data_IF_811405123363
#
_entry.id   IF_811405123363
#
_cell.length_a   1.000
_cell.length_b   1.000
_cell.length_c   1.000
_cell.angle_alpha   90.00
_cell.angle_beta   90.00
_cell.angle_gamma   90.00
#
_symmetry.space_group_name_H-M   'P 1'
#
loop_
_entity.id
_entity.type
_entity.pdbx_description
1 polymer ?
#
# COMPACT_ATOMS: atom_id res chain seq x y z
N UNK A 1 39.67 5.28 7.25
CA UNK A 1 39.17 5.91 6.44
C UNK A 1 38.51 5.60 4.92
N UNK A 2 39.07 3.76 4.58
CA UNK A 2 38.69 3.04 3.34
C UNK A 2 37.06 2.56 3.79
N UNK A 3 36.94 1.91 4.98
CA UNK A 3 35.61 1.37 5.67
C UNK A 3 34.57 2.74 5.32
N UNK A 4 34.86 3.91 5.43
CA UNK A 4 33.48 5.16 5.70
C UNK A 4 33.41 5.31 4.13
N UNK A 5 34.41 5.48 3.13
CA UNK A 5 34.53 5.58 1.69
C UNK A 5 33.62 4.12 1.18
N UNK A 6 33.65 3.06 1.77
CA UNK A 6 33.06 1.71 1.16
C UNK A 6 31.92 2.18 1.76
N UNK A 7 31.55 2.12 2.79
CA UNK A 7 29.98 2.36 3.57
C UNK A 7 28.96 3.31 2.32
N UNK A 8 29.81 4.74 1.92
CA UNK A 8 29.06 5.90 1.10
C UNK A 8 29.00 5.02 0.00
N UNK A 9 30.04 4.49 -0.71
CA UNK A 9 29.45 4.24 -2.08
C UNK A 9 28.45 2.99 -2.30
N UNK A 10 28.60 2.02 -0.80
CA UNK A 10 27.51 0.95 -1.18
C UNK A 10 26.19 1.25 -0.60
N UNK A 11 25.58 2.54 0.50
CA UNK A 11 24.76 3.23 0.34
C UNK A 11 24.25 4.25 -0.62
N UNK A 12 24.86 4.97 -1.95
CA UNK A 12 25.18 5.02 -2.82
C UNK A 12 24.50 4.24 -4.15
N UNK A 13 24.45 2.91 -4.28
CA UNK A 13 24.19 2.06 -4.76
C UNK A 13 22.80 1.50 -4.58
N UNK A 14 22.45 1.03 -3.39
CA UNK A 14 21.32 0.79 -2.86
C UNK A 14 20.28 1.47 -3.24
N UNK A 15 20.85 2.31 -2.87
CA UNK A 15 19.02 3.90 -2.67
C UNK A 15 18.51 3.85 -3.87
N UNK A 16 19.11 3.67 -5.08
CA UNK A 16 18.63 3.64 -6.81
C UNK A 16 17.70 2.55 -6.98
N UNK A 17 18.62 1.46 -6.55
CA UNK A 17 17.97 0.14 -6.55
C UNK A 17 16.34 0.15 -5.34
N UNK A 18 16.65 0.44 -4.33
CA UNK A 18 15.11 0.51 -3.66
C UNK A 18 14.03 1.74 -4.10
N UNK A 19 14.56 2.89 -4.56
CA UNK A 19 13.60 3.24 -5.62
C UNK A 19 13.29 2.70 -7.27
N UNK A 20 13.85 1.72 -7.48
CA UNK A 20 13.39 1.58 -8.89
C UNK A 20 12.58 0.31 -8.35
N UNK A 21 12.51 -0.31 -7.51
CA UNK A 21 11.51 -1.09 -6.84
C UNK A 21 10.30 -0.70 -6.31
N UNK A 22 10.40 0.42 -5.68
CA UNK A 22 8.97 1.14 -5.63
C UNK A 22 8.57 1.43 -5.94
N UNK A 23 9.10 2.05 -7.63
CA UNK A 23 8.85 2.40 -8.76
C UNK A 23 8.00 1.56 -9.55
N UNK A 24 8.42 0.22 -9.60
CA UNK A 24 8.02 -0.95 -10.20
C UNK A 24 6.47 -1.44 -9.37
N UNK A 25 6.31 -1.64 -8.15
CA UNK A 25 5.63 -1.97 -7.34
C UNK A 25 4.60 -0.68 -7.42
N UNK A 26 4.49 0.46 -7.17
CA UNK A 26 3.61 1.46 -7.47
C UNK A 26 3.06 1.39 -9.51
N UNK A 27 3.94 0.84 -10.05
CA UNK A 27 3.41 0.73 -11.83
C UNK A 27 2.50 -0.39 -11.73
N UNK A 28 2.68 -1.69 -11.26
CA UNK A 28 1.76 -2.58 -11.06
C UNK A 28 0.73 -2.81 -10.48
N UNK A 29 0.95 -1.47 -9.04
CA UNK A 29 -0.45 -1.61 -8.35
C UNK A 29 -0.72 -0.57 -9.57
N UNK A 30 -1.14 0.42 -10.35
CA UNK A 30 -1.47 1.39 -10.84
C UNK A 30 -2.22 0.33 -11.61
N UNK A 31 -2.03 -0.44 -12.90
CA UNK A 31 -1.93 -1.37 -13.62
C UNK A 31 -3.14 -2.10 -13.26
N UNK A 32 -3.35 -2.66 -11.86
CA UNK A 32 -4.03 -3.13 -11.29
C UNK A 32 -5.59 -2.33 -11.09
N UNK A 33 -5.14 -1.45 -10.61
CA UNK A 33 -6.43 -0.17 -10.58
C UNK A 33 -6.94 -0.39 -11.58
N UNK A 34 -6.19 0.22 -12.89
CA UNK A 34 -6.89 0.41 -13.94
C UNK A 34 -7.76 -0.91 -14.46
N UNK A 35 -6.96 -2.13 -14.40
CA UNK A 35 -7.71 -3.15 -14.63
C UNK A 35 -8.99 -3.49 -14.19
N UNK A 36 -9.06 -3.39 -12.99
CA UNK A 36 -10.00 -3.52 -11.71
C UNK A 36 -11.50 -2.37 -12.20
N UNK A 37 -11.01 -1.34 -12.97
CA UNK A 37 -12.02 0.06 -13.49
C UNK A 37 -12.78 -0.33 -14.74
N UNK A 38 -11.86 -1.69 -15.34
CA UNK A 38 -12.64 -2.19 -17.02
C UNK A 38 -13.17 -3.44 -16.26
N UNK A 39 -12.68 -4.22 -15.74
CA UNK A 39 -13.18 -5.75 -15.89
C UNK A 39 -14.88 -5.62 -14.45
N UNK A 40 -15.85 -5.98 -15.52
CA UNK A 40 -17.30 -5.99 -14.68
C UNK A 40 -16.44 -7.31 -13.76
N UNK A 41 -16.98 -6.98 -12.11
CA UNK A 41 -16.98 -8.22 -11.58
C UNK A 41 -18.06 -9.07 -11.74
N UNK A 42 -18.98 -9.36 -12.11
CA UNK A 42 -20.27 -10.02 -12.47
C UNK A 42 -19.86 -11.19 -13.56
N UNK A 43 -18.70 -10.68 -14.41
CA UNK A 43 -18.75 -11.84 -15.84
C UNK A 43 -17.11 -12.60 -14.93
N UNK A 44 -15.93 -11.55 -14.15
CA UNK A 44 -14.48 -11.94 -14.43
C UNK A 44 -14.24 -11.66 -12.62
N UNK A 45 -15.38 -12.39 -11.86
CA UNK A 45 -14.79 -12.18 -10.10
C UNK A 45 -13.32 -12.50 -10.34
N UNK A 46 -13.18 -14.14 -10.38
CA UNK A 46 -12.26 -14.29 -10.03
C UNK A 46 -10.68 -13.70 -10.44
N UNK A 47 -10.53 -12.84 -11.56
CA UNK A 47 -10.02 -11.85 -11.97
C UNK A 47 -9.50 -11.06 -11.23
N UNK A 48 -11.00 -10.23 -10.65
CA UNK A 48 -11.26 -8.96 -10.31
C UNK A 48 -10.38 -9.27 -8.64
N UNK A 49 -10.51 -10.59 -7.71
CA UNK A 49 -10.09 -11.11 -6.85
C UNK A 49 -8.63 -11.28 -7.16
N UNK A 50 -8.26 -11.80 -7.61
CA UNK A 50 -6.59 -11.57 -7.97
C UNK A 50 -5.83 -10.10 -8.52
N UNK A 51 -6.78 -9.68 -9.35
CA UNK A 51 -6.14 -8.21 -9.50
C UNK A 51 -6.06 -7.35 -8.33
N UNK A 52 -7.49 -7.30 -7.20
CA UNK A 52 -7.22 -6.91 -5.62
C UNK A 52 -6.23 -6.97 -4.80
N UNK A 53 -5.56 -8.40 -4.83
CA UNK A 53 -5.00 -9.31 -4.13
C UNK A 53 -3.67 -8.58 -4.54
N UNK A 54 -3.23 -8.67 -5.98
CA UNK A 54 -1.97 -8.14 -5.82
C UNK A 54 -1.58 -6.76 -6.01
N UNK A 55 -2.92 -6.01 -6.07
CA UNK A 55 -2.85 -4.39 -5.55
C UNK A 55 -2.14 -4.47 -4.26
N UNK A 56 -3.17 -5.16 -3.35
CA UNK A 56 -2.68 -5.20 -1.92
C UNK A 56 -1.47 -5.55 -1.77
N UNK A 57 -0.61 -6.50 -2.41
CA UNK A 57 0.70 -7.28 -2.01
C UNK A 57 1.57 -5.59 -2.14
N UNK A 58 1.02 -5.24 -3.74
CA UNK A 58 2.50 -4.65 -3.91
C UNK A 58 2.40 -3.32 -3.47
N UNK A 59 1.31 -3.01 -2.40
CA UNK A 59 1.31 -1.85 -1.55
C UNK A 59 1.96 -2.48 0.17
N UNK A 60 1.63 -2.95 0.11
CA UNK A 60 2.02 -3.96 1.05
C UNK A 60 3.32 -3.73 1.64
N UNK A 61 4.55 -3.95 0.55
CA UNK A 61 5.63 -4.28 -0.17
C UNK A 61 6.66 -2.75 -0.16
N UNK A 62 5.92 -1.88 -1.16
CA UNK A 62 6.28 -0.74 -1.42
C UNK A 62 6.03 0.34 -0.24
N UNK A 63 5.09 0.19 0.50
CA UNK A 63 5.10 0.80 1.89
C UNK A 63 6.67 1.16 2.63
N UNK A 64 6.52 -0.10 3.05
CA UNK A 64 8.40 -0.33 3.88
C UNK A 64 9.29 -0.27 3.06
N UNK A 65 9.37 -0.37 1.73
CA UNK A 65 10.58 -0.15 0.75
C UNK A 65 11.09 1.66 1.45
N UNK A 66 9.58 1.93 0.82
CA UNK A 66 9.83 3.70 0.53
C UNK A 66 9.91 4.71 2.20
N UNK A 67 9.46 3.58 3.13
CA UNK A 67 10.12 4.12 4.47
C UNK A 67 11.48 4.23 4.58
N UNK A 68 12.29 2.93 4.11
CA UNK A 68 13.83 2.61 3.86
C UNK A 68 14.25 4.10 3.03
N UNK A 69 13.55 4.72 2.34
CA UNK A 69 14.63 5.69 1.38
C UNK A 69 14.37 6.69 1.94
N UNK A 70 13.36 6.87 2.46
CA UNK A 70 13.33 8.58 3.56
C UNK A 70 14.17 8.48 4.50
N UNK A 71 14.24 7.49 5.90
CA UNK A 71 14.77 7.25 6.91
C UNK A 71 16.15 7.49 6.53
N UNK A 72 16.80 6.88 5.21
CA UNK A 72 17.89 7.36 4.43
C UNK A 72 18.45 8.34 3.71
N UNK A 73 17.52 9.24 3.85
CA UNK A 73 17.98 10.63 2.96
C UNK A 73 17.27 11.89 3.63
N UNK A 74 16.43 11.76 4.24
CA UNK A 74 15.89 12.63 5.28
C UNK A 74 15.94 12.39 6.92
N UNK A 75 16.93 13.36 7.29
CA UNK A 75 17.46 13.55 8.73
C UNK A 75 16.44 14.10 9.43
N UNK A 76 14.70 14.26 9.24
CA UNK A 76 14.17 14.86 10.39
C UNK A 76 12.64 14.47 9.72
N UNK A 77 12.08 13.52 10.76
CA UNK A 77 10.92 13.95 11.69
C UNK A 77 10.16 12.45 12.17
N UNK A 78 10.33 12.45 13.31
CA UNK A 78 9.83 11.17 14.04
C UNK A 78 8.92 10.42 13.56
N UNK A 79 7.76 11.58 13.52
CA UNK A 79 6.13 11.65 13.66
C UNK A 79 5.66 11.15 11.86
N UNK A 80 6.44 11.80 11.20
CA UNK A 80 5.96 11.19 9.50
C UNK A 80 6.83 9.52 9.53
N UNK A 81 7.60 9.35 10.19
CA UNK A 81 8.08 7.54 10.16
C UNK A 81 7.27 6.69 11.19
N UNK A 82 6.74 7.43 12.37
CA UNK A 82 6.24 6.63 12.79
C UNK A 82 4.47 6.65 12.41
N UNK A 83 3.92 7.58 11.37
CA UNK A 83 2.52 7.71 10.76
C UNK A 83 2.68 6.56 9.56
N UNK A 84 3.35 6.22 8.91
CA UNK A 84 3.89 5.17 8.40
C UNK A 84 4.29 3.88 8.68
N UNK A 85 4.86 3.77 9.66
CA UNK A 85 4.32 2.44 10.23
C UNK A 85 3.12 2.13 10.85
N UNK A 86 2.51 3.08 10.70
CA UNK A 86 0.80 2.87 11.45
C UNK A 86 0.22 2.45 10.35
N UNK A 87 0.56 3.77 9.23
CA UNK A 87 -0.78 3.09 7.98
C UNK A 87 -0.02 1.79 7.46
N UNK A 88 1.08 1.33 7.67
CA UNK A 88 1.93 0.21 7.54
C UNK A 88 1.10 -1.45 7.64
N UNK A 89 1.04 -1.23 9.13
CA UNK A 89 0.13 -2.08 10.17
C UNK A 89 -1.21 -2.15 9.46
N UNK A 90 -2.01 -1.08 9.52
CA UNK A 90 -3.45 -1.16 9.45
C UNK A 90 -3.41 -1.68 7.94
N UNK A 91 -2.60 -1.47 7.02
CA UNK A 91 -3.03 -2.57 5.26
C UNK A 91 -2.39 -3.81 5.77
N UNK A 92 -1.28 -4.31 6.38
CA UNK A 92 -0.75 -5.41 6.42
C UNK A 92 -2.24 -6.25 7.28
N UNK A 93 -2.82 -5.47 8.52
CA UNK A 93 -3.95 -6.02 9.07
C UNK A 93 -5.36 -5.92 7.87
N UNK A 94 -5.40 -4.93 7.30
CA UNK A 94 -6.79 -4.91 6.15
C UNK A 94 -6.45 -6.17 5.18
N UNK A 95 -5.29 -6.40 4.62
CA UNK A 95 -5.13 -7.15 3.62
C UNK A 95 -4.78 -8.18 4.10
N UNK A 96 -4.53 -9.07 5.22
CA UNK A 96 -4.69 -10.22 6.21
C UNK A 96 -6.57 -10.16 6.44
N UNK A 97 -7.49 -9.32 6.89
CA UNK A 97 -8.54 -9.60 6.99
C UNK A 97 -8.91 -9.73 5.97
N UNK A 98 -8.72 -9.32 4.52
CA UNK A 98 -9.70 -9.20 3.40
C UNK A 98 -9.39 -10.63 3.07
N UNK A 99 -7.98 -11.28 2.95
CA UNK A 99 -7.72 -12.82 3.07
C UNK A 99 -8.70 -13.81 3.08
N UNK A 100 -9.06 -13.80 4.91
CA UNK A 100 -8.87 -14.26 5.47
C UNK A 100 -10.64 -14.16 5.40
N UNK A 101 -11.35 -13.31 5.29
CA UNK A 101 -12.79 -13.36 5.78
C UNK A 101 -13.57 -13.55 4.18
N UNK A 102 -12.74 -13.36 3.04
CA UNK A 102 -12.86 -13.74 1.43
C UNK A 102 -13.03 -15.46 1.35
N UNK A 103 -11.90 -16.13 2.25
CA UNK A 103 -11.66 -17.34 2.68
C UNK A 103 -13.12 -18.32 3.34
N UNK A 104 -12.90 -17.41 4.37
CA UNK A 104 -14.13 -17.65 5.53
C UNK A 104 -15.58 -17.54 4.11
N UNK A 105 -15.86 -16.84 3.72
CA UNK A 105 -17.18 -16.40 3.22
C UNK A 105 -17.38 -17.43 1.94
N UNK A 106 -16.17 -18.11 1.34
CA UNK A 106 -16.38 -19.25 0.18
C UNK A 106 -16.74 -20.56 0.43
N UNK A 107 -16.03 -20.69 2.04
CA UNK A 107 -16.71 -21.81 2.82
C UNK A 107 -17.95 -22.06 3.00
N UNK A 108 -18.69 -20.85 3.27
CA UNK A 108 -20.25 -21.16 4.38
C UNK A 108 -21.13 -20.25 2.83
N UNK A 109 -20.59 -20.11 1.97
CA UNK A 109 -21.34 -19.31 0.70
C UNK A 109 -22.65 -20.37 0.59
N UNK A 110 -23.96 -20.32 0.09
CA UNK A 110 -24.96 -20.92 -0.04
C UNK A 110 -25.76 -20.13 -1.35
N UNK A 111 -25.41 -18.98 -1.54
CA UNK A 111 -26.30 -18.08 -2.27
C UNK A 111 -26.52 -18.66 -3.85
N UNK A 112 -27.15 -18.79 -4.01
CA UNK A 112 -27.80 -18.67 -5.91
C UNK A 112 -26.49 -17.35 -6.28
N UNK A 113 -26.63 -16.43 -6.09
CA UNK A 113 -26.04 -15.24 -6.48
C UNK A 113 -25.01 -14.93 -6.17
N UNK A 114 -23.80 -15.18 -6.17
CA UNK A 114 -22.49 -14.65 -5.75
C UNK A 114 -22.47 -13.44 -5.13
N UNK A 115 -22.85 -12.60 -6.23
CA UNK A 115 -23.08 -10.86 -6.77
C UNK A 115 -23.95 -10.15 -5.42
N UNK A 116 -25.30 -10.98 -5.21
CA UNK A 116 -26.32 -10.55 -4.46
C UNK A 116 -26.58 -11.66 -3.26
N UNK A 117 -25.61 -11.71 -2.33
CA UNK A 117 -25.71 -12.12 -1.21
C UNK A 117 -26.89 -11.46 -0.02
N UNK A 118 -28.36 -11.94 0.39
CA UNK A 118 -28.47 -11.41 0.89
C UNK A 118 -28.49 -11.53 2.45
N UNK A 119 -29.16 -10.59 3.48
CA UNK A 119 -28.14 -10.08 4.85
C UNK A 119 -28.33 -11.93 5.46
N UNK A 120 -29.38 -12.09 5.34
CA UNK A 120 -29.73 -13.99 6.02
C UNK A 120 -29.04 -14.91 5.10
N UNK A 121 -28.99 -14.78 3.53
CA UNK A 121 -28.17 -16.25 3.30
C UNK A 121 -26.38 -16.07 3.80
N UNK A 122 -26.07 -17.38 3.89
CA UNK A 122 -24.66 -17.65 4.73
C UNK A 122 -23.72 -17.22 3.63
N UNK A 123 -22.80 -16.62 4.36
CA UNK A 123 -21.69 -15.99 3.82
C UNK A 123 -21.81 -14.30 3.44
N UNK A 124 -23.03 -14.00 3.97
CA UNK A 124 -22.87 -12.41 4.30
C UNK A 124 -22.26 -11.76 5.26
N UNK A 125 -21.91 -12.07 6.33
CA UNK A 125 -21.28 -11.74 7.39
C UNK A 125 -19.72 -11.45 7.06
N UNK A 126 -19.01 -12.69 6.30
CA UNK A 126 -18.07 -13.32 5.56
C UNK A 126 -17.16 -12.07 4.65
N UNK A 127 -18.47 -11.98 3.67
CA UNK A 127 -18.07 -10.98 2.37
C UNK A 127 -18.33 -9.15 2.86
N UNK A 128 -18.85 -8.93 3.96
CA UNK A 128 -18.88 -7.71 4.29
C UNK A 128 -17.80 -7.42 5.19
N UNK A 129 -17.88 -8.36 5.99
CA UNK A 129 -16.18 -7.93 6.67
C UNK A 129 -15.04 -8.06 5.73
N UNK A 130 -14.45 -9.08 4.48
CA UNK A 130 -14.29 -8.45 3.75
C UNK A 130 -13.67 -7.68 3.24
N UNK A 131 -15.47 -6.63 2.65
CA UNK A 131 -15.38 -5.77 1.76
C UNK A 131 -14.66 -4.46 2.75
N UNK A 132 -15.12 -4.50 4.05
CA UNK A 132 -15.02 -3.20 5.28
C UNK A 132 -13.55 -3.54 5.06
N UNK A 133 -12.63 -4.61 5.29
CA UNK A 133 -11.27 -4.65 5.13
C UNK A 133 -10.36 -4.64 3.70
N UNK A 134 -11.19 -4.38 2.64
CA UNK A 134 -10.88 -3.82 1.61
C UNK A 134 -10.74 -2.36 2.16
N UNK A 135 -11.74 -1.91 1.71
CA UNK A 135 -11.90 -0.37 2.73
C UNK A 135 -10.51 0.46 3.62
N UNK A 136 -9.95 -0.78 4.95
CA UNK A 136 -9.15 -0.24 5.36
C UNK A 136 -8.12 -0.38 4.70
N UNK A 137 -7.56 -0.88 3.96
CA UNK A 137 -6.18 -1.11 3.17
C UNK A 137 -6.32 0.56 1.80
N UNK A 138 -7.40 0.78 1.64
CA UNK A 138 -7.80 1.84 0.53
C UNK A 138 -7.54 2.72 1.45
N UNK A 139 -8.07 3.15 2.63
CA UNK A 139 -7.88 4.32 2.98
C UNK A 139 -6.34 4.42 3.88
N UNK A 140 -5.51 3.67 4.37
CA UNK A 140 -4.29 3.57 3.91
C UNK A 140 -3.58 3.70 2.79
N UNK A 141 -3.73 3.40 1.78
CA UNK A 141 -3.40 4.18 0.45
C UNK A 141 -2.98 5.68 0.66
N UNK A 142 -4.61 6.29 0.69
CA UNK A 142 -5.07 7.39 0.41
C UNK A 142 -3.97 8.30 1.69
N UNK A 143 -4.20 7.71 3.18
CA UNK A 143 -3.22 8.12 4.04
C UNK A 143 -1.19 8.10 3.34
N UNK A 144 -1.17 7.04 3.22
CA UNK A 144 0.27 7.56 2.71
C UNK A 144 0.79 8.42 1.77
N UNK A 145 -0.51 8.58 0.45
CA UNK A 145 -0.16 9.63 -0.37
C UNK A 145 -0.27 10.74 -0.45
N UNK A 146 -1.18 11.18 0.73
CA UNK A 146 -1.08 12.21 1.71
C UNK A 146 -0.15 12.38 2.74
N UNK A 147 0.69 11.39 3.32
CA UNK A 147 1.63 11.90 4.02
C UNK A 147 2.64 12.15 3.42
N UNK A 148 2.94 11.41 2.30
CA UNK A 148 4.39 11.60 1.13
C UNK A 148 4.27 13.24 0.53
N UNK A 149 3.01 13.66 0.37
CA UNK A 149 2.82 14.73 0.34
C UNK A 149 3.13 15.98 0.89
N UNK A 150 2.63 15.99 2.18
CA UNK A 150 3.18 16.76 3.72
C UNK A 150 4.70 16.69 3.45
N UNK A 151 5.35 15.31 3.71
CA UNK A 151 6.31 15.19 3.66
C UNK A 151 7.31 16.31 2.61
N UNK A 152 7.05 15.99 1.28
CA UNK A 152 7.51 16.61 -0.14
C UNK A 152 7.41 17.93 0.04
N UNK A 153 6.46 18.91 0.68
CA UNK A 153 5.94 19.83 0.96
C UNK A 153 6.82 20.81 2.28
N UNK A 154 7.15 19.81 2.92
CA UNK A 154 8.39 20.07 4.34
C UNK A 154 9.31 20.33 4.00
N UNK A 155 9.65 19.79 2.73
CA UNK A 155 11.42 19.44 2.15
C UNK A 155 11.35 20.62 1.59
N UNK A 156 10.23 21.19 0.41
CA UNK A 156 10.73 22.57 -0.30
C UNK A 156 11.11 23.29 0.41
N UNK A 157 10.02 23.90 1.64
CA UNK A 157 9.88 24.81 2.20
C UNK A 157 11.33 25.07 3.44
N UNK A 158 11.85 23.75 3.36
CA UNK A 158 13.62 24.02 4.43
C UNK A 158 14.53 23.80 3.49
N UNK A 159 14.50 23.92 2.02
CA UNK A 159 14.86 23.77 0.97
C UNK A 159 15.36 25.28 0.58
N UNK A 160 14.18 25.92 0.57
CA UNK A 160 13.95 27.65 0.29
C UNK A 160 14.46 28.28 1.41
N UNK A 161 14.23 27.72 3.19
CA UNK A 161 15.42 28.84 4.01
C UNK A 161 16.46 28.33 3.85
N UNK A 162 16.70 27.41 3.48
CA UNK A 162 18.28 27.35 3.42
C UNK A 162 18.69 28.10 2.11
N UNK A 163 18.31 28.15 0.69
CA UNK A 163 18.44 28.90 -0.19
C UNK A 163 18.47 30.12 -0.09
N UNK A 164 17.03 31.30 0.83
CA UNK A 164 17.36 32.64 1.17
C UNK A 164 18.31 32.92 2.56
N UNK A 165 18.92 32.06 3.06
CA UNK A 165 19.91 32.41 4.19
C UNK A 165 21.24 32.54 3.94
N UNK A 166 21.47 31.86 2.43
CA UNK A 166 23.10 31.88 1.56
C UNK A 166 23.06 33.06 0.59
#
# INVERSE_FOLDING_TARGET
MMINKLKQKSQSGIRPCICIFVGLFYTISGICIVLLSFFNMKDTNQLHFHLTLSNFICHAVAIPLSSLLIVGNFRLWKCFLLARIIVSLQMIIGSFSFVYFNRAGLLVLQAKNLFYIKENEPGYKEFNQCAISEWFVILGLIEVTLITGLELRTYENQYEEINKTV
#
